data_IF_709608952723
#
_entry.id   IF_709608952723
#
_cell.length_a   1.000
_cell.length_b   1.000
_cell.length_c   1.000
_cell.angle_alpha   90.00
_cell.angle_beta   90.00
_cell.angle_gamma   90.00
#
_symmetry.space_group_name_H-M   'P 1'
#
loop_
_entity.id
_entity.type
_entity.pdbx_description
1 polymer ?
#
# COMPACT_ATOMS: atom_id res chain seq x y z
N UNK A 1 18.36 -6.62 -0.79
CA UNK A 1 17.46 -7.74 -0.12
C UNK A 1 16.25 -7.41 0.52
N UNK A 2 15.07 -7.95 0.73
CA UNK A 2 13.48 -6.77 1.33
C UNK A 2 13.87 -7.43 2.76
N UNK A 3 13.37 -6.34 3.15
CA UNK A 3 13.29 -6.63 4.59
C UNK A 3 12.31 -7.36 5.11
N UNK A 4 12.38 -8.22 5.84
CA UNK A 4 10.68 -9.11 6.63
C UNK A 4 9.83 -8.25 6.65
N UNK A 5 9.92 -7.35 7.07
CA UNK A 5 8.59 -5.87 6.84
C UNK A 5 8.30 -5.80 5.63
N UNK A 6 9.13 -5.02 4.54
CA UNK A 6 8.66 -5.48 3.17
C UNK A 6 7.88 -6.30 2.35
N UNK A 7 8.37 -7.46 2.40
CA UNK A 7 7.51 -8.88 2.09
C UNK A 7 6.14 -8.30 2.91
N UNK A 8 5.84 -8.53 4.41
CA UNK A 8 4.55 -8.24 4.73
C UNK A 8 3.75 -7.67 4.17
N UNK A 9 4.28 -6.12 4.31
CA UNK A 9 3.80 -5.14 3.65
C UNK A 9 3.44 -4.93 2.16
N UNK A 10 4.09 -5.85 1.35
CA UNK A 10 3.66 -6.03 0.00
C UNK A 10 2.73 -7.30 -0.44
N UNK A 11 2.59 -8.37 0.77
CA UNK A 11 2.00 -9.03 0.39
C UNK A 11 0.54 -8.76 1.10
N UNK A 12 0.38 -7.84 2.41
CA UNK A 12 -1.01 -7.48 2.94
C UNK A 12 -1.71 -6.49 1.45
N UNK A 13 -0.76 -5.49 1.17
CA UNK A 13 -0.99 -4.50 0.12
C UNK A 13 -1.73 -5.80 -1.15
N UNK A 14 -1.40 -6.55 -1.48
CA UNK A 14 -1.57 -7.77 -2.92
C UNK A 14 -2.87 -8.10 -2.38
N UNK A 15 -2.90 -8.87 -1.48
CA UNK A 15 -4.49 -9.18 -0.76
C UNK A 15 -5.29 -7.94 -0.92
N UNK A 16 -5.15 -6.72 0.08
CA UNK A 16 -6.17 -6.00 -0.21
C UNK A 16 -6.29 -5.16 -1.45
N UNK A 17 -5.52 -5.03 -2.36
CA UNK A 17 -5.62 -4.58 -3.73
C UNK A 17 -6.62 -5.40 -4.70
N UNK A 18 -6.08 -6.91 -4.61
CA UNK A 18 -7.09 -8.04 -4.69
C UNK A 18 -8.48 -8.25 -4.76
N UNK A 19 -8.51 -7.81 -3.57
CA UNK A 19 -10.21 -7.83 -3.15
C UNK A 19 -10.78 -6.46 -3.43
N UNK A 20 -10.31 -5.28 -3.51
CA UNK A 20 -10.98 -3.79 -3.83
C UNK A 20 -10.92 -4.00 -5.66
N UNK A 21 -10.04 -4.99 -6.18
CA UNK A 21 -10.14 -4.68 -7.89
C UNK A 21 -10.92 -6.04 -7.72
N UNK A 22 -11.75 -7.06 -7.22
CA UNK A 22 -12.49 -7.96 -7.24
C UNK A 22 -13.81 -7.23 -7.56
N UNK A 23 -14.01 -6.71 -6.66
CA UNK A 23 -15.20 -5.29 -6.20
C UNK A 23 -15.84 -4.42 -7.24
N UNK A 24 -14.73 -3.86 -7.78
CA UNK A 24 -14.82 -2.69 -8.97
C UNK A 24 -15.05 -3.55 -10.07
N UNK A 25 -14.21 -4.36 -10.35
CA UNK A 25 -14.81 -5.46 -11.53
C UNK A 25 -16.23 -6.12 -11.55
N UNK A 26 -16.59 -6.43 -10.36
CA UNK A 26 -17.88 -7.46 -9.71
C UNK A 26 -18.84 -6.27 -10.28
N UNK A 27 -18.83 -4.85 -9.66
CA UNK A 27 -19.58 -4.12 -9.67
C UNK A 27 -19.80 -3.62 -11.37
N UNK A 28 -18.73 -3.43 -11.73
CA UNK A 28 -18.61 -3.05 -13.29
C UNK A 28 -19.32 -3.94 -14.16
N UNK A 29 -19.11 -5.42 -14.07
CA UNK A 29 -19.78 -6.52 -15.05
C UNK A 29 -21.32 -6.27 -14.35
N UNK A 30 -21.88 -5.69 -13.51
CA UNK A 30 -22.82 -5.76 -13.02
C UNK A 30 -24.05 -5.05 -13.53
N UNK A 31 -23.28 -3.50 -13.09
CA UNK A 31 -24.15 -2.37 -13.67
C UNK A 31 -23.81 -1.77 -14.91
N UNK A 32 -22.70 -2.31 -15.39
CA UNK A 32 -22.18 -1.56 -17.06
C UNK A 32 -21.37 -0.04 -16.93
N UNK A 33 -21.43 0.28 -17.93
CA UNK A 33 -20.80 1.44 -18.12
C UNK A 33 -21.33 3.14 -17.21
N UNK A 34 -22.82 2.95 -16.06
CA UNK A 34 -23.33 3.38 -15.68
C UNK A 34 -22.17 3.88 -14.39
N UNK A 35 -21.39 4.33 -14.41
CA UNK A 35 -20.43 4.81 -12.91
C UNK A 35 -21.05 5.72 -12.37
N UNK A 36 -21.48 5.61 -11.18
CA UNK A 36 -22.53 6.15 -9.91
C UNK A 36 -20.72 6.88 -9.46
N UNK A 37 -20.65 8.17 -8.51
CA UNK A 37 -19.85 8.42 -7.85
C UNK A 37 -18.87 7.86 -6.85
N UNK A 38 -19.75 7.03 -6.38
CA UNK A 38 -19.13 5.55 -5.90
C UNK A 38 -18.33 4.83 -6.09
N UNK A 39 -18.18 4.60 -7.29
CA UNK A 39 -17.30 3.77 -8.43
C UNK A 39 -15.81 4.61 -8.64
N UNK A 40 -16.17 5.99 -8.42
CA UNK A 40 -15.10 6.91 -8.93
C UNK A 40 -14.19 6.93 -7.68
N UNK A 41 -15.05 6.99 -6.43
CA UNK A 41 -14.26 7.02 -5.42
C UNK A 41 -13.24 6.00 -4.74
N UNK A 42 -14.10 4.91 -5.49
CA UNK A 42 -13.68 3.48 -5.48
C UNK A 42 -12.11 2.95 -5.78
N UNK A 43 -12.15 4.10 -7.25
CA UNK A 43 -10.92 4.20 -7.96
C UNK A 43 -9.75 4.76 -7.27
N UNK A 44 -10.33 6.36 -6.56
CA UNK A 44 -9.07 6.79 -5.43
C UNK A 44 -8.65 6.65 -4.89
N UNK A 45 -9.68 5.50 -3.93
CA UNK A 45 -9.43 5.25 -2.72
C UNK A 45 -8.42 4.16 -2.69
N UNK A 46 -8.39 3.33 -4.09
CA UNK A 46 -6.98 2.53 -4.62
C UNK A 46 -6.22 3.13 -4.82
N UNK A 47 -5.94 4.15 -5.30
CA UNK A 47 -4.45 5.49 -5.96
C UNK A 47 -4.07 5.87 -4.72
N UNK A 48 -4.84 6.41 -3.51
CA UNK A 48 -4.60 6.74 -2.26
C UNK A 48 -4.31 5.47 -1.45
N UNK A 49 -4.86 4.29 -1.17
CA UNK A 49 -4.14 3.02 -0.83
C UNK A 49 -2.48 2.81 -1.38
N UNK A 50 -2.67 2.93 -2.42
CA UNK A 50 -0.94 2.91 -3.10
C UNK A 50 -0.11 3.59 -2.53
N UNK A 51 -0.30 5.17 -2.78
CA UNK A 51 0.07 6.25 -1.95
C UNK A 51 0.41 6.05 -0.35
N UNK A 52 -0.30 5.60 0.14
CA UNK A 52 -0.06 5.15 1.83
C UNK A 52 1.29 4.14 1.94
N UNK A 53 1.28 3.03 1.03
CA UNK A 53 2.16 2.22 0.91
C UNK A 53 3.34 2.98 0.71
N UNK A 54 3.78 3.51 -0.42
CA UNK A 54 4.73 4.30 -1.24
C UNK A 54 5.28 4.87 0.25
N UNK A 55 4.51 5.82 1.19
CA UNK A 55 5.14 6.24 2.49
C UNK A 55 5.59 5.36 3.45
N UNK A 56 5.10 4.19 3.11
CA UNK A 56 5.35 3.53 4.45
C UNK A 56 6.36 2.68 3.44
N UNK A 57 7.10 2.73 2.67
CA UNK A 57 8.17 2.28 1.89
C UNK A 57 9.73 3.23 2.25
N UNK A 58 9.29 4.52 2.11
CA UNK A 58 10.38 5.72 1.84
C UNK A 58 10.80 5.97 3.44
N UNK A 59 9.15 5.50 4.68
CA UNK A 59 9.92 5.77 5.60
C UNK A 59 10.99 4.36 6.31
N UNK A 60 10.86 3.30 5.77
CA UNK A 60 11.62 2.16 6.15
C UNK A 60 12.90 2.40 5.32
N UNK A 61 13.17 3.07 4.51
CA UNK A 61 14.47 3.37 4.08
C UNK A 61 15.02 4.46 4.67
N UNK A 62 14.20 5.53 4.90
CA UNK A 62 14.72 6.75 5.64
C UNK A 62 15.18 6.62 7.24
N UNK A 63 14.61 5.68 7.83
CA UNK A 63 14.81 5.10 9.20
C UNK A 63 15.75 3.94 9.14
N UNK A 64 16.24 3.28 8.39
CA UNK A 64 17.88 2.40 8.00
C UNK A 64 19.23 3.58 7.87
N UNK A 65 19.16 4.53 6.83
CA UNK A 65 20.10 5.60 6.81
C UNK A 65 20.20 6.70 7.69
N UNK A 66 18.97 6.67 8.74
CA UNK A 66 19.29 7.89 9.87
C UNK A 66 20.61 7.94 11.11
N UNK A 67 21.17 8.25 10.52
CA UNK A 67 23.17 8.28 11.11
C UNK A 67 23.11 8.46 13.17
N UNK A 68 21.37 8.50 13.64
CA UNK A 68 21.15 8.36 14.85
C UNK A 68 20.99 6.67 15.39
N UNK A 69 21.19 5.38 13.97
CA UNK A 69 20.97 4.02 14.89
C UNK A 69 22.29 3.05 15.45
N UNK A 70 23.25 3.95 14.43
CA UNK A 70 24.61 3.29 14.67
C UNK A 70 24.71 3.52 15.80
N UNK A 71 24.75 4.99 16.26
CA UNK A 71 25.21 5.50 17.20
C UNK A 71 25.14 4.76 18.88
N UNK A 72 24.01 4.44 18.88
CA UNK A 72 23.54 3.63 19.92
C UNK A 72 23.45 1.90 20.10
N UNK A 73 24.30 1.43 18.89
CA UNK A 73 24.24 -0.34 18.78
C UNK A 73 25.66 -0.11 19.75
N UNK A 74 26.58 0.70 19.91
CA UNK A 74 27.86 0.36 19.78
C UNK A 74 28.18 0.57 21.88
N UNK A 75 27.27 0.75 22.63
CA UNK A 75 26.79 1.51 23.73
C UNK A 75 26.42 0.18 24.68
N UNK A 76 26.47 -0.92 24.37
CA UNK A 76 26.46 -2.23 25.35
C UNK A 76 27.24 -3.68 25.30
#
# INVERSE_FOLDING_TARGET
>A
MATPFQVEAWTEYAIGLLVLLIRIVYRTRLVGTNWEGDDYFAAIAVLFWTGELLMLEMIGEDSVDSPLTSRDRIKI
#
